data_IF_507854160360
#
_entry.id   IF_507854160360
#
_cell.length_a   1.000
_cell.length_b   1.000
_cell.length_c   1.000
_cell.angle_alpha   90.00
_cell.angle_beta   90.00
_cell.angle_gamma   90.00
#
_symmetry.space_group_name_H-M   'P 1'
#
loop_
_entity.id
_entity.type
_entity.pdbx_description
1 polymer ?
#
# COMPACT_ATOMS: atom_id res chain seq x y z
N UNK A 1 11.99 0.22 -0.52
CA UNK A 1 10.71 0.52 -0.74
C UNK A 1 9.99 1.93 -1.04
N UNK A 2 9.88 2.99 -0.66
CA UNK A 2 9.16 4.24 -1.05
C UNK A 2 9.57 4.74 -2.16
N UNK A 3 11.00 4.70 -2.34
CA UNK A 3 11.59 5.24 -3.72
C UNK A 3 11.26 4.37 -4.99
N UNK A 4 11.12 3.32 -4.45
CA UNK A 4 10.64 1.85 -6.01
C UNK A 4 9.41 2.02 -6.11
N UNK A 5 8.17 2.11 -5.46
CA UNK A 5 6.99 2.71 -5.65
C UNK A 5 6.54 4.44 -6.11
N UNK A 6 7.71 4.96 -6.14
CA UNK A 6 7.24 6.57 -6.59
C UNK A 6 6.23 7.11 -5.82
N UNK A 7 6.40 6.57 -4.19
CA UNK A 7 6.03 6.98 -3.46
C UNK A 7 6.43 8.46 -2.83
N UNK A 8 6.12 9.75 -2.82
CA UNK A 8 6.38 10.50 -2.18
C UNK A 8 6.58 10.53 -0.25
N UNK A 9 8.03 10.27 0.11
CA UNK A 9 8.07 9.71 1.44
C UNK A 9 6.94 10.44 2.76
N UNK A 10 6.50 11.67 2.58
CA UNK A 10 5.87 11.87 3.16
C UNK A 10 4.16 11.68 3.03
N UNK A 11 3.69 11.09 1.38
CA UNK A 11 2.19 10.12 1.62
C UNK A 11 2.27 8.76 2.37
N UNK A 12 4.10 7.65 2.11
CA UNK A 12 4.15 6.73 2.74
C UNK A 12 3.93 7.15 4.38
N UNK A 13 4.78 8.16 5.42
CA UNK A 13 4.25 8.76 6.28
C UNK A 13 2.54 8.95 6.88
N UNK A 14 1.79 9.73 5.80
CA UNK A 14 0.79 10.07 6.10
C UNK A 14 -0.20 8.58 6.43
N UNK A 15 -0.17 7.50 5.33
CA UNK A 15 -0.54 6.60 5.34
C UNK A 15 -0.44 5.69 6.44
N UNK A 16 0.85 5.16 6.92
CA UNK A 16 1.02 4.67 8.02
C UNK A 16 0.38 4.97 9.43
N UNK A 17 0.37 6.82 9.68
CA UNK A 17 -0.82 7.43 10.32
C UNK A 17 -1.84 6.97 10.40
N UNK A 18 -2.70 6.67 9.50
CA UNK A 18 -3.91 6.28 9.01
C UNK A 18 -4.88 7.39 8.54
N UNK A 19 -3.73 8.54 8.45
CA UNK A 19 -4.46 10.04 7.86
C UNK A 19 -4.84 9.76 6.16
N UNK A 20 -4.25 8.98 5.81
CA UNK A 20 -4.43 8.97 4.63
C UNK A 20 -4.72 7.56 3.57
N UNK A 21 -6.08 7.24 3.47
CA UNK A 21 -6.51 6.16 3.21
C UNK A 21 -5.20 5.85 1.55
N UNK A 22 -4.57 4.66 1.33
CA UNK A 22 -4.01 4.57 -0.15
C UNK A 22 -4.92 4.40 -1.01
N UNK A 23 -4.83 5.09 -2.56
CA UNK A 23 -6.03 4.95 -3.17
C UNK A 23 -5.59 3.63 -4.30
N UNK A 24 -6.48 3.23 -5.14
CA UNK A 24 -6.12 1.66 -6.07
C UNK A 24 -5.09 2.15 -6.74
N UNK A 25 -4.53 3.20 -7.39
CA UNK A 25 -3.53 3.38 -8.02
C UNK A 25 -2.28 3.51 -6.88
N UNK A 26 -2.30 3.65 -6.08
CA UNK A 26 -1.50 3.64 -4.76
C UNK A 26 -1.00 1.62 -4.68
N UNK A 27 -1.73 1.23 -4.42
CA UNK A 27 -1.95 -0.26 -4.30
C UNK A 27 -0.80 -0.50 -5.61
N UNK A 28 -1.31 -0.23 -6.66
CA UNK A 28 -0.90 -0.68 -7.89
C UNK A 28 0.67 -0.46 -8.01
N UNK A 29 1.14 0.76 -7.52
CA UNK A 29 2.83 1.21 -7.56
C UNK A 29 3.09 0.55 -6.51
N UNK A 30 2.34 0.31 -5.17
CA UNK A 30 2.94 -0.40 -3.86
C UNK A 30 3.73 -2.65 -4.53
N UNK A 31 2.83 -3.03 -5.33
CA UNK A 31 2.58 -4.05 -5.65
C UNK A 31 3.99 -4.31 -6.44
N UNK A 32 3.88 -4.03 -7.41
CA UNK A 32 5.55 -4.27 -8.14
C UNK A 32 7.03 -4.07 -7.37
N UNK A 33 7.37 -3.28 -6.73
CA UNK A 33 8.43 -3.69 -5.80
C UNK A 33 8.00 -4.59 -5.03
N UNK A 34 7.25 -5.02 -4.31
CA UNK A 34 7.00 -5.78 -3.57
C UNK A 34 6.62 -7.11 -3.94
N UNK A 35 6.81 -7.87 -5.34
CA UNK A 35 6.95 -8.72 -5.89
C UNK A 35 5.79 -9.38 -5.91
N UNK A 36 4.55 -8.24 -5.74
CA UNK A 36 2.72 -9.55 -5.69
C UNK A 36 1.91 -8.34 -6.63
N UNK A 37 0.71 -8.39 -6.83
CA UNK A 37 -0.50 -8.16 -7.23
C UNK A 37 -0.93 -7.21 -6.30
N UNK A 38 -1.64 -6.16 -6.58
CA UNK A 38 -2.87 -5.24 -5.34
C UNK A 38 -3.85 -6.13 -5.10
N UNK A 39 -4.29 -7.00 -5.64
CA UNK A 39 -5.10 -8.07 -4.79
C UNK A 39 -4.90 -8.47 -4.09
N UNK A 40 -3.66 -9.41 -4.08
CA UNK A 40 -3.18 -9.99 -2.81
C UNK A 40 -2.52 -9.18 -1.55
N UNK A 41 -2.04 -7.97 -1.46
CA UNK A 41 -2.59 -6.76 -0.68
C UNK A 41 -3.97 -6.64 -0.03
N UNK A 42 -4.74 -6.63 -1.08
CA UNK A 42 -6.58 -6.43 -0.30
C UNK A 42 -6.44 -7.41 0.70
N UNK A 43 -6.31 -8.83 -0.18
CA UNK A 43 -6.68 -9.94 0.70
C UNK A 43 -5.72 -9.91 1.84
N UNK A 44 -5.02 -9.89 1.61
CA UNK A 44 -4.07 -9.98 2.54
C UNK A 44 -4.38 -8.76 4.30
N UNK A 45 -5.11 -7.83 3.61
CA UNK A 45 -5.67 -6.58 4.47
C UNK A 45 -7.00 -7.12 4.93
N UNK A 46 -8.07 -7.70 4.37
CA UNK A 46 -9.11 -8.44 4.88
C UNK A 46 -9.44 -9.46 5.79
N UNK A 47 -8.08 -9.92 5.62
CA UNK A 47 -7.68 -11.12 6.85
C UNK A 47 -7.33 -10.73 8.35
N UNK A 48 -6.58 -9.59 7.66
CA UNK A 48 -6.03 -8.83 8.83
C UNK A 48 -7.00 -8.40 9.75
N UNK A 49 -8.07 -7.42 9.34
CA UNK A 49 -9.15 -6.86 9.80
C UNK A 49 -10.43 -7.57 10.31
N UNK A 50 -10.76 -8.80 9.82
CA UNK A 50 -11.57 -10.04 9.60
C UNK A 50 -11.34 -10.20 11.33
N UNK A 51 -10.34 -10.62 11.93
CA UNK A 51 -9.84 -10.74 13.28
C UNK A 51 -9.72 -9.65 14.07
#
# INVERSE_FOLDING_TARGET
MAHEAELQRNYVSLMERGINQPTITTLIKLANPLGCTAAEIVDEVERLVAD
#
